data_IF_601565729476
#
_entry.id   IF_601565729476
#
_cell.length_a   1.000
_cell.length_b   1.000
_cell.length_c   1.000
_cell.angle_alpha   90.00
_cell.angle_beta   90.00
_cell.angle_gamma   90.00
#
_symmetry.space_group_name_H-M   'P 1'
#
loop_
_entity.id
_entity.type
_entity.pdbx_description
1 polymer ?
#
# COMPACT_ATOMS: atom_id res chain seq x y z
N UNK A 1 -56.00 14.67 -59.19
CA UNK A 1 -54.69 14.92 -58.62
C UNK A 1 -54.30 15.55 -59.51
N UNK A 2 -53.94 16.59 -59.85
CA UNK A 2 -52.91 17.27 -60.53
C UNK A 2 -51.24 17.13 -60.25
N UNK A 3 -50.10 16.60 -60.83
CA UNK A 3 -49.22 16.72 -60.78
C UNK A 3 -48.61 17.40 -59.52
N UNK A 4 -48.74 19.24 -59.62
CA UNK A 4 -48.35 20.22 -58.90
C UNK A 4 -48.82 19.42 -57.33
N UNK A 5 -50.17 19.12 -57.10
CA UNK A 5 -50.83 18.58 -56.02
C UNK A 5 -49.82 17.55 -55.43
N UNK A 6 -49.68 16.94 -56.61
CA UNK A 6 -48.85 15.12 -56.05
C UNK A 6 -47.56 15.47 -55.20
N UNK A 7 -47.01 16.75 -55.76
CA UNK A 7 -45.49 17.06 -55.22
C UNK A 7 -45.84 17.98 -54.14
N UNK A 8 -46.68 18.73 -54.03
CA UNK A 8 -46.95 19.43 -52.94
C UNK A 8 -47.28 18.33 -51.50
N UNK A 9 -47.71 17.63 -51.86
CA UNK A 9 -48.47 16.43 -50.53
C UNK A 9 -47.52 15.49 -50.59
N UNK A 10 -46.48 15.17 -51.32
CA UNK A 10 -45.04 14.61 -51.33
C UNK A 10 -44.08 15.67 -50.71
N UNK A 11 -44.03 16.76 -50.57
CA UNK A 11 -43.13 17.62 -49.57
C UNK A 11 -43.82 17.82 -48.20
N UNK A 12 -44.90 17.99 -48.20
CA UNK A 12 -45.52 17.89 -46.82
C UNK A 12 -45.47 17.04 -46.11
N UNK A 13 -45.44 15.90 -46.37
CA UNK A 13 -44.71 14.57 -45.51
C UNK A 13 -43.62 14.35 -45.39
N UNK A 14 -42.89 14.57 -46.21
CA UNK A 14 -41.26 14.47 -46.61
C UNK A 14 -40.86 15.20 -45.37
N UNK A 15 -41.32 17.07 -45.21
CA UNK A 15 -41.19 17.89 -44.09
C UNK A 15 -41.47 17.66 -42.69
N UNK A 16 -42.38 16.90 -42.61
CA UNK A 16 -43.12 16.69 -41.53
C UNK A 16 -42.25 15.29 -41.03
N UNK A 17 -42.02 14.67 -41.65
CA UNK A 17 -41.31 13.09 -41.66
C UNK A 17 -39.50 13.53 -41.10
N UNK A 18 -39.18 14.56 -41.58
CA UNK A 18 -37.96 14.94 -41.47
C UNK A 18 -37.85 15.35 -39.97
N UNK A 19 -38.54 16.50 -40.16
CA UNK A 19 -39.08 17.20 -38.80
C UNK A 19 -39.23 16.53 -37.21
N UNK A 20 -40.01 15.44 -37.75
CA UNK A 20 -40.45 14.32 -36.14
C UNK A 20 -38.52 13.26 -36.09
N UNK A 21 -37.93 13.50 -37.20
CA UNK A 21 -36.54 12.54 -37.17
C UNK A 21 -35.79 13.47 -36.82
N UNK A 22 -35.74 14.66 -37.02
CA UNK A 22 -34.61 15.60 -35.94
C UNK A 22 -35.30 16.29 -34.59
N UNK A 23 -36.31 16.03 -34.46
CA UNK A 23 -36.03 16.31 -33.17
C UNK A 23 -36.11 15.25 -32.10
N UNK A 24 -36.32 14.27 -32.42
CA UNK A 24 -35.93 12.88 -31.84
C UNK A 24 -34.44 12.05 -31.67
N UNK A 25 -33.46 13.00 -32.79
CA UNK A 25 -32.22 12.82 -32.85
C UNK A 25 -31.64 14.16 -31.75
N UNK A 26 -32.37 15.02 -32.25
CA UNK A 26 -31.81 16.13 -30.84
C UNK A 26 -32.25 15.69 -29.69
N UNK A 27 -33.40 15.21 -29.35
CA UNK A 27 -33.73 14.45 -28.04
C UNK A 27 -32.80 13.50 -27.28
N UNK A 28 -32.58 12.65 -28.19
CA UNK A 28 -31.29 11.42 -28.04
C UNK A 28 -29.97 12.13 -28.18
N UNK A 29 -29.52 13.03 -29.02
CA UNK A 29 -28.42 13.86 -28.44
C UNK A 29 -28.17 13.88 -27.15
N UNK A 30 -29.28 15.10 -26.44
CA UNK A 30 -29.32 15.59 -25.54
C UNK A 30 -29.18 14.62 -24.34
N UNK A 31 -30.00 13.48 -24.27
CA UNK A 31 -30.07 12.51 -23.51
C UNK A 31 -28.15 11.84 -23.55
N UNK A 32 -27.31 11.80 -24.68
CA UNK A 32 -26.52 10.42 -25.09
C UNK A 32 -25.30 11.69 -24.43
N UNK A 33 -25.13 12.91 -24.04
CA UNK A 33 -24.83 14.14 -23.53
C UNK A 33 -25.09 13.92 -22.15
N UNK A 34 -25.94 13.66 -21.94
CA UNK A 34 -26.41 13.75 -20.05
C UNK A 34 -26.23 12.23 -19.91
N UNK A 35 -26.25 11.61 -20.17
CA UNK A 35 -25.73 10.11 -19.66
C UNK A 35 -24.18 10.22 -19.75
N UNK A 36 -23.25 10.18 -20.27
CA UNK A 36 -21.79 10.60 -20.68
C UNK A 36 -21.27 11.45 -19.37
N UNK A 37 -21.77 12.30 -18.87
CA UNK A 37 -21.31 13.23 -18.06
C UNK A 37 -21.80 12.54 -16.57
N UNK A 38 -23.09 12.00 -16.42
CA UNK A 38 -23.04 11.18 -15.69
C UNK A 38 -22.46 9.83 -15.10
N UNK A 39 -22.05 9.47 -16.42
CA UNK A 39 -21.27 8.36 -16.08
C UNK A 39 -19.70 8.25 -15.77
N UNK A 40 -19.24 9.61 -16.24
CA UNK A 40 -17.94 10.45 -15.97
C UNK A 40 -17.81 10.45 -14.33
N UNK A 41 -19.50 11.47 -14.41
CA UNK A 41 -19.46 12.09 -12.68
C UNK A 41 -19.25 10.19 -11.83
N UNK A 42 -19.59 9.60 -12.54
CA UNK A 42 -19.47 7.99 -11.35
C UNK A 42 -18.31 7.53 -11.37
N UNK A 43 -17.63 7.54 -12.58
CA UNK A 43 -15.94 6.81 -13.01
C UNK A 43 -15.33 7.36 -11.84
N UNK A 44 -15.16 8.80 -11.80
CA UNK A 44 -14.78 9.88 -10.45
C UNK A 44 -15.24 9.52 -8.93
N UNK A 45 -16.01 9.69 -8.81
CA UNK A 45 -16.84 8.37 -7.66
C UNK A 45 -16.12 7.44 -7.14
N UNK A 46 -16.26 6.32 -7.99
CA UNK A 46 -15.80 5.51 -8.01
C UNK A 46 -14.27 5.04 -8.01
N UNK A 47 -14.03 6.02 -8.37
CA UNK A 47 -11.95 6.15 -8.28
C UNK A 47 -11.39 6.07 -6.93
N UNK A 48 -12.15 7.41 -6.20
CA UNK A 48 -11.94 8.16 -5.00
C UNK A 48 -12.67 6.80 -3.66
N UNK A 49 -13.25 6.23 -3.83
CA UNK A 49 -14.26 5.43 -3.64
C UNK A 49 -13.26 4.03 -3.37
N UNK A 50 -12.86 3.33 -4.17
CA UNK A 50 -11.65 2.63 -4.10
C UNK A 50 -10.63 2.67 -3.79
N UNK A 51 -9.79 3.98 -4.14
CA UNK A 51 -8.65 4.48 -3.13
C UNK A 51 -8.90 4.66 -1.90
N UNK A 52 -9.82 5.14 -0.89
CA UNK A 52 -10.01 5.01 0.03
C UNK A 52 -10.55 3.92 0.57
N UNK A 53 -10.97 3.43 0.04
CA UNK A 53 -11.15 1.45 0.78
C UNK A 53 -9.68 1.01 0.86
N UNK A 54 -8.62 0.80 -0.41
CA UNK A 54 -7.60 0.02 0.04
C UNK A 54 -7.27 0.68 0.52
N UNK A 55 -6.76 2.29 0.91
CA UNK A 55 -6.41 2.77 2.09
C UNK A 55 -7.16 2.30 3.72
N UNK A 56 -8.19 2.08 3.92
CA UNK A 56 -8.54 1.52 5.10
C UNK A 56 -8.42 -0.14 5.44
N UNK A 57 -8.67 -0.83 3.88
CA UNK A 57 -7.82 -1.99 4.19
C UNK A 57 -6.24 -2.35 4.96
N UNK A 58 -5.17 -1.44 3.74
CA UNK A 58 -4.14 -1.46 4.39
C UNK A 58 -3.72 -0.59 5.82
N UNK A 59 -4.53 0.31 6.03
CA UNK A 59 -4.53 0.36 7.73
C UNK A 59 -5.05 -0.55 8.92
N UNK A 60 -5.93 -1.20 8.58
CA UNK A 60 -6.26 -2.04 9.28
C UNK A 60 -6.04 -3.50 9.37
N UNK A 61 -5.26 -3.84 8.22
CA UNK A 61 -4.51 -5.40 8.18
C UNK A 61 -2.48 -4.50 8.56
N UNK A 62 -2.60 -3.41 8.59
CA UNK A 62 -1.49 -3.08 9.56
C UNK A 62 -1.24 -2.98 10.65
N UNK A 63 -2.42 -2.40 11.51
CA UNK A 63 -2.84 -2.67 12.68
C UNK A 63 -2.98 -3.87 12.97
N UNK A 64 -3.87 -4.55 12.53
CA UNK A 64 -3.36 -6.12 12.99
C UNK A 64 -1.71 -7.00 12.89
N UNK A 65 -0.81 -6.40 11.89
CA UNK A 65 0.22 -6.69 11.90
C UNK A 65 1.19 -5.68 13.29
N UNK A 66 0.68 -4.72 13.87
CA UNK A 66 1.19 -4.23 15.28
C UNK A 66 1.79 -5.09 15.96
N UNK A 67 2.08 -5.96 16.79
CA UNK A 67 2.16 -7.07 17.51
C UNK A 67 3.20 -7.87 17.11
N UNK A 68 3.32 -7.93 15.61
CA UNK A 68 4.30 -8.57 14.71
C UNK A 68 5.61 -8.53 14.58
N UNK A 69 6.63 -8.75 14.27
CA UNK A 69 8.07 -8.76 14.18
C UNK A 69 8.70 -9.89 12.93
N UNK A 70 9.35 -9.29 12.70
CA UNK A 70 9.87 -10.85 11.17
C UNK A 70 11.64 -10.49 12.11
N UNK A 71 12.07 -11.54 11.90
CA UNK A 71 13.53 -11.68 12.31
C UNK A 71 13.97 -12.90 11.31
N UNK A 72 15.38 -12.08 10.48
CA UNK A 72 16.09 -12.67 9.75
C UNK A 72 17.41 -13.20 10.25
N UNK A 73 18.35 -13.76 9.26
CA UNK A 73 19.58 -14.04 9.43
C UNK A 73 19.52 -15.49 10.46
N UNK A 74 19.10 -15.99 10.73
CA UNK A 74 18.72 -17.21 12.04
C UNK A 74 18.97 -18.48 10.50
N UNK A 75 20.08 -19.33 11.06
CA UNK A 75 20.33 -20.76 10.20
C UNK A 75 18.52 -21.31 10.74
N UNK A 76 18.53 -22.40 9.52
CA UNK A 76 17.23 -23.06 9.80
C UNK A 76 18.06 -24.32 9.82
N UNK A 77 17.27 -25.35 11.32
CA UNK A 77 17.50 -26.28 11.34
C UNK A 77 16.15 -27.15 11.40
N UNK A 78 16.78 -28.39 11.08
CA UNK A 78 15.15 -29.62 11.66
C UNK A 78 14.83 -29.35 13.08
N UNK A 79 13.11 -29.57 13.32
CA UNK A 79 12.81 -29.47 14.70
C UNK A 79 13.25 -28.44 15.58
N UNK A 80 13.14 -26.96 14.72
CA UNK A 80 13.27 -26.14 15.27
C UNK A 80 12.16 -25.36 16.29
N UNK A 81 12.21 -25.40 17.61
CA UNK A 81 11.33 -24.67 18.34
C UNK A 81 11.49 -23.08 17.67
N UNK A 82 10.91 -22.17 16.98
CA UNK A 82 11.11 -20.81 16.50
C UNK A 82 10.48 -19.87 17.91
N UNK A 83 10.13 -20.44 18.89
CA UNK A 83 9.51 -19.69 20.21
C UNK A 83 11.18 -19.35 20.66
N UNK A 84 11.94 -20.87 20.75
CA UNK A 84 12.93 -20.35 21.69
C UNK A 84 13.97 -19.94 21.32
N UNK A 85 14.61 -19.91 19.36
CA UNK A 85 14.76 -19.05 18.65
C UNK A 85 14.88 -17.53 19.05
N UNK A 86 13.12 -17.01 18.92
CA UNK A 86 12.87 -15.85 19.41
C UNK A 86 13.13 -14.94 20.58
N UNK A 87 13.34 -16.03 21.66
CA UNK A 87 13.73 -15.99 23.12
C UNK A 87 15.33 -15.61 23.32
N UNK A 88 16.32 -16.78 22.38
CA UNK A 88 17.39 -16.28 22.27
C UNK A 88 18.12 -15.50 21.24
N UNK A 89 17.17 -14.75 20.36
CA UNK A 89 17.75 -13.45 19.54
C UNK A 89 17.04 -12.21 20.82
N UNK A 90 16.40 -12.49 21.71
CA UNK A 90 15.83 -11.26 22.69
C UNK A 90 16.99 -11.18 23.25
N UNK A 91 17.37 -12.61 24.25
CA UNK A 91 18.76 -12.64 24.91
C UNK A 91 19.81 -11.88 24.15
N UNK A 92 20.31 -11.84 23.34
CA UNK A 92 21.30 -11.55 21.96
C UNK A 92 21.13 -9.96 22.53
N UNK A 93 20.09 -9.19 22.44
CA UNK A 93 19.70 -7.52 22.88
C UNK A 93 19.96 -7.18 24.11
N UNK A 94 19.84 -8.29 24.84
CA UNK A 94 19.71 -7.33 26.40
C UNK A 94 18.21 -7.54 27.17
N UNK A 95 17.42 -8.36 26.06
CA UNK A 95 16.16 -8.62 26.84
C UNK A 95 15.74 -9.69 27.12
N UNK A 96 15.03 -9.72 28.17
CA UNK A 96 14.66 -11.29 29.01
C UNK A 96 12.98 -11.54 28.92
N UNK A 97 12.74 -12.34 28.24
CA UNK A 97 11.19 -13.33 27.66
C UNK A 97 11.01 -14.03 28.40
N UNK A 98 10.24 -14.53 29.23
CA UNK A 98 9.21 -15.86 29.50
C UNK A 98 8.69 -16.22 27.41
N UNK A 99 8.18 -17.36 27.51
CA UNK A 99 7.69 -18.24 26.43
C UNK A 99 6.52 -17.48 26.24
N UNK A 100 5.52 -16.81 27.52
CA UNK A 100 4.11 -16.47 27.69
C UNK A 100 3.59 -14.95 26.76
N UNK A 101 5.18 -14.46 26.51
CA UNK A 101 5.54 -12.99 25.71
C UNK A 101 4.33 -13.40 24.45
N UNK A 102 4.71 -14.73 23.52
CA UNK A 102 4.45 -15.11 22.74
C UNK A 102 3.33 -15.47 22.18
N UNK A 103 2.40 -14.81 21.72
CA UNK A 103 1.20 -15.37 20.76
C UNK A 103 1.67 -16.67 19.94
N UNK A 104 2.11 -16.59 18.77
CA UNK A 104 2.78 -17.61 18.21
C UNK A 104 3.93 -16.91 17.34
N UNK A 105 5.08 -18.11 16.44
CA UNK A 105 5.77 -17.79 15.79
C UNK A 105 6.02 -18.59 15.13
N UNK A 106 6.56 -18.40 13.66
CA UNK A 106 6.84 -19.32 12.68
C UNK A 106 7.79 -18.99 11.50
N UNK A 107 8.56 -19.81 10.77
CA UNK A 107 9.31 -19.40 9.39
C UNK A 107 8.22 -19.07 8.39
N UNK A 108 8.09 -18.28 7.82
CA UNK A 108 7.83 -18.12 6.06
C UNK A 108 8.05 -17.93 5.02
N UNK A 109 7.50 -18.24 3.75
CA UNK A 109 7.98 -17.86 2.62
C UNK A 109 8.20 -19.88 2.36
N UNK A 110 8.84 -19.55 1.25
CA UNK A 110 9.61 -20.77 0.67
C UNK A 110 10.77 -21.06 0.92
N UNK A 111 10.71 -22.52 1.45
CA UNK A 111 12.39 -22.96 1.39
C UNK A 111 13.30 -22.59 0.60
N UNK A 112 14.35 -21.90 0.59
CA UNK A 112 15.67 -21.30 0.17
C UNK A 112 16.54 -22.05 0.28
N UNK A 113 17.54 -21.67 -0.44
CA UNK A 113 18.91 -22.50 -0.38
C UNK A 113 19.28 -22.05 1.36
N UNK A 114 20.63 -23.53 1.68
CA UNK A 114 20.99 -22.80 2.72
C UNK A 114 21.60 -21.43 3.40
N UNK A 115 22.09 -20.67 2.29
CA UNK A 115 22.29 -19.35 2.44
C UNK A 115 21.39 -18.01 2.45
N UNK A 116 19.61 -18.65 2.33
CA UNK A 116 19.09 -17.48 2.50
C UNK A 116 17.76 -18.17 3.54
N UNK A 117 17.69 -18.12 4.92
CA UNK A 117 17.79 -18.49 5.85
C UNK A 117 15.86 -18.10 5.66
N UNK A 118 14.90 -18.83 5.95
CA UNK A 118 13.59 -17.91 5.74
C UNK A 118 13.30 -17.30 7.16
N UNK A 119 12.97 -16.19 6.79
CA UNK A 119 12.58 -15.12 8.11
C UNK A 119 11.15 -15.88 9.12
N UNK A 120 11.89 -15.78 10.64
CA UNK A 120 10.96 -16.18 11.20
C UNK A 120 9.84 -14.63 11.64
N UNK A 121 8.44 -15.13 11.09
CA UNK A 121 7.46 -14.07 12.12
C UNK A 121 7.32 -13.99 13.38
N UNK A 122 6.67 -13.35 14.61
CA UNK A 122 6.79 -13.65 15.71
C UNK A 122 4.82 -12.48 15.76
N UNK A 123 4.32 -12.91 16.98
CA UNK A 123 3.04 -12.26 17.29
C UNK A 123 3.47 -12.00 18.68
N UNK A 124 3.54 -11.26 19.08
CA UNK A 124 3.50 -10.97 20.69
C UNK A 124 1.69 -10.75 21.44
N UNK A 125 2.07 -11.04 22.31
CA UNK A 125 0.50 -11.10 23.07
C UNK A 125 0.49 -9.42 23.64
N UNK A 126 1.37 -8.78 23.36
CA UNK A 126 1.48 -7.52 23.42
C UNK A 126 2.24 -6.39 23.44
N UNK A 127 1.62 -5.17 22.27
CA UNK A 127 2.75 -4.27 21.73
C UNK A 127 3.51 -3.70 22.68
N UNK A 128 3.92 -3.93 23.92
CA UNK A 128 4.99 -3.75 24.91
C UNK A 128 6.07 -4.56 24.63
N UNK A 129 5.97 -5.48 25.09
CA UNK A 129 7.10 -6.45 24.36
C UNK A 129 7.49 -6.56 23.17
N UNK A 130 6.39 -6.36 22.09
CA UNK A 130 7.12 -6.43 20.78
C UNK A 130 8.08 -4.67 20.97
N UNK A 131 7.24 -4.22 21.43
CA UNK A 131 8.41 -2.29 21.50
C UNK A 131 9.50 -2.34 22.04
N UNK A 132 9.52 -3.53 23.16
CA UNK A 132 10.61 -3.44 23.83
C UNK A 132 11.64 -4.06 23.29
N UNK A 133 11.72 -5.16 22.28
CA UNK A 133 12.68 -5.87 21.49
C UNK A 133 12.84 -4.98 20.25
N UNK A 134 11.73 -4.67 19.65
CA UNK A 134 12.46 -3.40 18.63
C UNK A 134 13.16 -2.61 18.77
N UNK A 135 12.79 -1.94 20.27
CA UNK A 135 14.12 -0.84 20.51
C UNK A 135 15.25 -1.24 20.79
N UNK A 136 15.25 -2.62 21.45
CA UNK A 136 16.78 -3.20 21.46
C UNK A 136 17.63 -3.39 20.38
N UNK A 137 17.10 -3.69 19.21
CA UNK A 137 16.95 -4.10 17.87
C UNK A 137 18.50 -3.51 17.57
N UNK A 138 19.20 -2.69 17.97
CA UNK A 138 20.57 -1.76 17.53
C UNK A 138 21.29 -2.87 18.25
N UNK A 139 21.50 -3.45 19.44
CA UNK A 139 22.13 -4.59 20.36
C UNK A 139 22.32 -5.64 19.10
N UNK A 140 22.12 -5.62 18.05
CA UNK A 140 22.44 -7.04 16.96
C UNK A 140 23.34 -6.57 16.07
N UNK A 141 23.65 -5.23 16.28
CA UNK A 141 24.52 -4.86 15.40
C UNK A 141 26.09 -5.50 15.18
N UNK A 142 26.77 -6.30 13.95
CA UNK A 142 27.48 -7.22 14.00
C UNK A 142 27.35 -8.32 14.14
N UNK A 143 25.84 -9.16 14.44
CA UNK A 143 25.17 -10.03 14.21
C UNK A 143 24.81 -9.92 12.99
N UNK A 144 24.43 -11.07 12.13
CA UNK A 144 24.22 -11.21 11.01
C UNK A 144 22.48 -11.73 10.86
N UNK A 145 22.06 -11.23 12.39
CA UNK A 145 20.33 -11.56 12.61
C UNK A 145 19.98 -10.21 12.33
N UNK A 146 18.83 -9.44 11.75
CA UNK A 146 18.11 -8.51 11.81
C UNK A 146 16.80 -8.48 12.21
N UNK A 147 16.17 -7.46 13.09
CA UNK A 147 14.84 -7.65 13.27
C UNK A 147 14.14 -6.61 12.56
N UNK A 148 12.89 -6.48 12.03
CA UNK A 148 12.17 -5.29 11.37
C UNK A 148 10.89 -5.64 11.77
N UNK A 149 9.89 -4.57 11.21
CA UNK A 149 8.53 -4.83 11.50
C UNK A 149 7.95 -5.49 10.41
N UNK A 150 6.92 -6.16 10.71
CA UNK A 150 5.50 -6.95 9.42
C UNK A 150 5.19 -5.94 9.21
N UNK A 151 5.69 -5.23 8.42
CA UNK A 151 5.04 -4.37 7.31
C UNK A 151 3.69 -5.08 5.85
N UNK A 152 3.15 -4.28 5.50
CA UNK A 152 2.01 -4.86 4.55
C UNK A 152 3.11 -4.62 3.33
N UNK A 153 2.64 -5.06 2.27
CA UNK A 153 3.52 -5.67 0.55
C UNK A 153 3.39 -4.01 0.66
N UNK A 154 2.42 -2.65 0.64
CA UNK A 154 2.25 -2.02 -0.22
C UNK A 154 3.36 -0.89 0.93
N UNK A 155 2.91 -0.96 2.13
CA UNK A 155 4.03 -0.37 2.75
C UNK A 155 5.59 -1.03 3.02
N UNK A 156 5.81 -2.30 2.57
CA UNK A 156 7.34 -2.37 2.50
C UNK A 156 7.94 -2.15 0.94
N UNK A 157 6.69 -1.54 -0.30
CA UNK A 157 7.56 -1.20 -1.57
C UNK A 157 7.50 0.49 -1.33
N UNK A 158 6.64 1.21 -0.47
CA UNK A 158 6.93 2.55 0.01
C UNK A 158 8.36 2.51 0.98
N UNK A 159 8.76 1.71 1.62
CA UNK A 159 9.63 1.86 2.45
C UNK A 159 11.07 1.49 1.47
N UNK A 160 11.21 0.83 0.60
CA UNK A 160 11.81 0.54 -0.04
C UNK A 160 12.21 1.65 -1.12
N UNK A 161 10.73 2.26 -1.47
CA UNK A 161 11.17 3.52 -2.44
C UNK A 161 11.77 4.21 -1.86
N UNK A 162 11.39 5.05 -0.92
CA UNK A 162 12.10 6.21 0.05
C UNK A 162 13.37 5.97 0.27
N UNK A 163 13.69 4.57 0.90
CA UNK A 163 15.55 4.61 0.96
C UNK A 163 16.24 4.15 -0.19
N UNK A 164 15.37 4.00 -1.61
CA UNK A 164 16.47 4.09 -2.30
C UNK A 164 16.51 5.60 -3.02
N UNK A 165 15.35 6.03 -3.05
CA UNK A 165 15.27 7.87 -3.09
C UNK A 165 16.63 8.55 -2.13
N UNK A 166 16.67 8.72 -0.93
CA UNK A 166 16.56 9.53 0.06
C UNK A 166 18.14 8.65 0.68
N UNK A 167 17.96 7.12 0.57
CA UNK A 167 19.36 6.16 1.41
C UNK A 167 18.91 5.65 2.59
N UNK A 168 19.03 4.34 3.15
CA UNK A 168 18.70 3.53 4.36
C UNK A 168 19.25 4.34 5.11
N UNK A 169 19.88 5.39 5.55
CA UNK A 169 20.15 5.82 7.10
C UNK A 169 19.06 6.88 7.07
N UNK A 170 18.61 7.11 6.00
CA UNK A 170 17.48 8.56 6.00
C UNK A 170 15.96 7.66 6.41
N UNK A 171 15.69 6.75 6.29
CA UNK A 171 14.29 5.51 6.14
C UNK A 171 14.49 5.03 6.88
N UNK A 172 13.21 4.53 7.66
CA UNK A 172 13.05 3.77 9.04
C UNK A 172 11.82 3.84 8.69
N UNK A 173 11.16 2.11 9.82
CA UNK A 173 9.58 2.37 10.31
C UNK A 173 9.61 2.30 11.23
N UNK A 174 8.38 2.82 11.90
CA UNK A 174 7.94 2.62 13.59
C UNK A 174 6.49 3.08 13.38
N UNK A 175 6.02 1.69 14.13
CA UNK A 175 4.67 1.39 14.26
C UNK A 175 3.57 1.38 13.11
N UNK A 176 4.52 0.81 11.97
CA UNK A 176 3.92 0.26 10.57
C UNK A 176 4.28 2.00 9.70
N UNK A 177 4.49 3.16 10.03
CA UNK A 177 4.53 4.48 9.25
C UNK A 177 6.04 4.42 8.92
N UNK A 178 5.93 5.01 7.49
CA UNK A 178 7.60 5.18 7.09
C UNK A 178 7.97 6.77 7.55
N UNK A 179 9.41 6.71 7.92
CA UNK A 179 9.85 7.92 7.96
C UNK A 179 10.83 8.24 7.24
N UNK A 180 10.31 9.28 6.83
CA UNK A 180 11.84 9.79 5.85
C UNK A 180 12.08 11.06 6.30
N UNK A 181 13.39 11.37 6.70
CA UNK A 181 14.36 12.22 7.01
C UNK A 181 15.04 12.99 5.49
N UNK A 182 14.38 14.40 5.36
CA UNK A 182 15.04 14.69 3.83
C UNK A 182 16.52 15.62 4.39
N UNK A 183 16.20 16.69 5.42
CA UNK A 183 17.27 17.24 5.31
C UNK A 183 17.59 16.99 6.94
N UNK A 184 19.00 16.98 7.59
CA UNK A 184 19.70 16.68 8.88
C UNK A 184 18.98 17.72 9.92
N UNK A 185 18.27 18.86 9.61
CA UNK A 185 17.39 19.40 10.80
C UNK A 185 16.47 19.57 10.86
N UNK A 186 15.57 18.90 9.54
CA UNK A 186 14.25 19.07 9.61
C UNK A 186 13.59 17.95 10.02
N UNK A 187 12.22 17.63 10.67
CA UNK A 187 11.60 16.92 11.30
C UNK A 187 11.32 15.48 10.55
N UNK A 188 11.31 14.35 10.52
CA UNK A 188 11.20 13.34 9.78
C UNK A 188 9.41 13.49 9.46
N UNK A 189 9.24 13.34 7.77
CA UNK A 189 8.07 13.07 7.15
C UNK A 189 7.83 11.87 7.63
N UNK A 190 6.12 11.32 7.69
CA UNK A 190 5.14 10.24 7.35
C UNK A 190 4.94 10.22 6.25
N UNK A 191 5.33 8.54 5.91
CA UNK A 191 4.87 8.26 4.80
C UNK A 191 4.12 6.95 4.96
N UNK A 192 2.71 6.98 4.33
CA UNK A 192 2.18 6.06 4.64
C UNK A 192 1.54 4.36 3.74
N UNK A 193 1.57 5.45 2.40
CA UNK A 193 0.93 4.71 1.50
C UNK A 193 1.97 5.63 -0.11
N UNK A 194 1.31 5.31 -1.21
CA UNK A 194 2.12 5.45 -2.52
C UNK A 194 2.00 6.87 -2.73
N UNK A 195 0.92 7.52 -2.82
CA UNK A 195 0.71 8.69 -3.11
C UNK A 195 1.32 9.94 -2.24
N UNK A 196 1.54 9.28 -0.82
CA UNK A 196 2.11 10.26 -0.09
C UNK A 196 3.79 10.06 -0.47
N UNK A 197 4.37 9.19 -0.71
CA UNK A 197 6.25 9.08 -1.43
C UNK A 197 6.02 9.55 -2.72
N UNK A 198 5.01 9.85 -3.79
CA UNK A 198 5.14 10.52 -4.57
C UNK A 198 4.91 11.95 -4.71
N UNK A 199 4.09 12.38 -3.49
CA UNK A 199 4.30 13.89 -3.40
C UNK A 199 5.44 14.51 -2.83
N UNK A 200 5.54 13.82 -1.65
CA UNK A 200 7.21 13.83 -1.07
C UNK A 200 8.60 13.95 -2.19
N UNK A 201 8.78 13.16 -3.33
CA UNK A 201 9.91 12.96 -3.89
C UNK A 201 9.52 14.20 -4.81
N UNK A 202 7.98 14.71 -5.64
CA UNK A 202 7.87 15.88 -5.79
C UNK A 202 8.42 17.48 -5.42
N UNK A 203 8.09 17.39 -4.01
CA UNK A 203 8.02 18.33 -3.25
C UNK A 203 9.79 18.40 -2.72
N UNK A 204 10.33 17.26 -2.49
CA UNK A 204 11.86 16.93 -2.34
C UNK A 204 12.71 15.93 -2.95
N UNK A 205 12.85 16.63 -4.49
CA UNK A 205 13.36 15.47 -5.16
C UNK A 205 15.22 15.21 -4.28
N UNK A 206 15.25 13.82 -4.85
CA UNK A 206 16.86 13.38 -4.01
C UNK A 206 17.78 13.97 -4.65
N UNK A 207 18.96 14.18 -4.07
CA UNK A 207 19.72 14.76 -4.81
C UNK A 207 20.71 13.57 -5.39
N UNK A 208 20.43 14.35 -6.91
CA UNK A 208 21.17 13.54 -7.94
C UNK A 208 23.07 13.14 -7.32
N UNK A 209 23.04 11.69 -7.84
CA UNK A 209 23.90 11.54 -7.63
C UNK A 209 24.87 11.63 -9.20
N UNK A 210 25.70 12.55 -9.13
CA UNK A 210 26.97 12.86 -9.94
C UNK A 210 27.75 11.55 -9.69
#
# INVERSE_FOLDING_TARGET
MDRGELETLITRIVQSATKTITDSLHSLHDEVISLKEELKEKDEIIQELEARLDSKVDELEQYGRRNNLRIFGVKEREGECTDDIVLTVASKMDVTFDRSVIDRSHRIGAKGSENRPRPIIVKFVSYAHRSQMFRAKKNLKGSNITVREDLTRERLKVLKGAASAYGVKKVWSIDGVIKVKVGERSAPISVRNKQQLDSLLQKHPPATSY
#
